data_IF_381725624727
#
_entry.id   IF_381725624727
#
_cell.length_a   1.000
_cell.length_b   1.000
_cell.length_c   1.000
_cell.angle_alpha   90.00
_cell.angle_beta   90.00
_cell.angle_gamma   90.00
#
_symmetry.space_group_name_H-M   'P 1'
#
loop_
_entity.id
_entity.type
_entity.pdbx_description
1 polymer ?
#
# COMPACT_ATOMS: atom_id res chain seq x y z
N UNK A 1 -14.62 11.02 -11.76
CA UNK A 1 -14.05 11.87 -10.08
C UNK A 1 -12.65 10.71 -9.79
N UNK A 2 -11.77 11.38 -9.59
CA UNK A 2 -10.27 10.54 -8.60
C UNK A 2 -11.13 9.69 -7.48
N UNK A 3 -10.67 8.55 -7.19
CA UNK A 3 -10.86 8.00 -5.91
C UNK A 3 -10.52 8.43 -4.77
N UNK A 4 -11.61 8.69 -3.81
CA UNK A 4 -11.18 9.22 -2.92
C UNK A 4 -11.59 8.09 -1.72
N UNK A 5 -10.91 8.38 -0.40
CA UNK A 5 -10.46 7.52 0.96
C UNK A 5 -10.98 8.46 2.05
N UNK A 6 -11.64 7.69 2.99
CA UNK A 6 -11.87 7.99 4.03
C UNK A 6 -11.26 7.42 5.17
N UNK A 7 -10.24 7.71 5.71
CA UNK A 7 -9.38 6.72 6.70
C UNK A 7 -9.20 7.87 7.90
N UNK A 8 -9.36 7.13 9.26
CA UNK A 8 -8.92 7.45 10.22
C UNK A 8 -7.62 8.04 10.29
N UNK A 9 -7.42 9.70 10.85
CA UNK A 9 -5.88 9.94 10.97
C UNK A 9 -4.92 9.20 11.99
N UNK A 10 -5.71 8.92 13.13
CA UNK A 10 -4.54 7.72 14.04
C UNK A 10 -4.38 6.77 13.17
N UNK A 11 -4.47 5.87 12.48
CA UNK A 11 -4.53 4.48 11.47
C UNK A 11 -2.87 5.34 10.75
N UNK A 12 -3.36 6.40 9.75
CA UNK A 12 -2.24 7.09 8.92
C UNK A 12 -1.11 7.26 10.13
N UNK A 13 -1.44 8.19 10.61
CA UNK A 13 -0.11 8.85 11.55
C UNK A 13 0.84 7.74 12.39
N UNK A 14 0.09 5.96 12.88
CA UNK A 14 0.77 5.26 12.84
C UNK A 14 1.40 4.34 12.34
N UNK A 15 1.16 3.90 11.13
CA UNK A 15 1.52 3.37 9.96
C UNK A 15 2.80 4.13 9.25
N UNK A 16 2.57 5.36 9.06
CA UNK A 16 3.34 6.09 7.85
C UNK A 16 4.11 7.40 8.81
N UNK A 17 5.47 7.45 8.54
CA UNK A 17 5.83 9.09 9.14
C UNK A 17 5.41 10.05 8.41
N UNK A 18 5.35 10.17 7.17
CA UNK A 18 4.68 11.06 6.23
C UNK A 18 3.54 11.53 6.49
N UNK A 19 2.54 10.94 6.62
CA UNK A 19 1.01 11.46 7.46
C UNK A 19 1.45 11.70 8.47
N UNK A 20 1.70 11.25 9.09
CA UNK A 20 1.75 11.69 10.82
C UNK A 20 2.90 13.43 10.71
N UNK A 21 3.52 13.58 10.17
CA UNK A 21 3.77 14.62 9.51
C UNK A 21 3.12 15.91 9.04
N UNK A 22 1.96 15.21 7.97
CA UNK A 22 1.06 15.96 6.81
C UNK A 22 -0.40 16.41 7.76
N UNK A 23 -0.55 15.36 8.88
CA UNK A 23 -1.54 15.47 9.55
C UNK A 23 -1.27 16.68 10.88
N UNK A 24 -0.03 16.71 10.94
CA UNK A 24 0.24 17.37 12.42
C UNK A 24 0.28 19.49 12.47
N UNK A 25 0.22 19.38 11.29
CA UNK A 25 0.04 20.71 10.69
C UNK A 25 -1.09 21.05 10.67
N UNK A 26 -1.49 21.94 11.03
CA UNK A 26 -3.14 22.37 11.03
C UNK A 26 -3.79 22.59 9.42
N UNK A 27 -3.46 22.01 8.60
CA UNK A 27 -3.81 22.21 6.97
C UNK A 27 -5.66 22.21 7.59
N UNK A 28 -6.18 23.19 7.12
CA UNK A 28 -7.55 23.63 7.32
C UNK A 28 -8.65 22.51 6.53
N UNK A 29 -8.68 21.56 7.64
CA UNK A 29 -10.07 20.56 7.52
C UNK A 29 -9.66 19.86 5.38
N UNK A 30 -8.61 20.33 4.53
CA UNK A 30 -9.14 19.58 3.37
C UNK A 30 -8.47 18.37 3.34
N UNK A 31 -9.22 17.65 2.36
CA UNK A 31 -8.78 16.20 1.69
C UNK A 31 -6.90 16.24 1.57
N UNK A 32 -6.22 15.29 2.18
CA UNK A 32 -5.02 15.11 1.39
C UNK A 32 -4.54 14.38 -0.07
N UNK A 33 -3.89 15.50 -0.97
CA UNK A 33 -3.89 14.85 -1.97
C UNK A 33 -2.43 13.77 -2.11
N UNK A 34 -2.39 12.89 -2.46
CA UNK A 34 -1.57 11.93 -2.63
C UNK A 34 -1.30 11.49 -4.58
N UNK A 35 -0.10 12.13 -4.50
CA UNK A 35 0.22 12.43 -6.25
C UNK A 35 0.98 11.00 -6.36
N UNK A 36 0.97 11.03 -7.66
CA UNK A 36 1.46 9.57 -8.38
C UNK A 36 1.34 8.06 -7.99
N UNK A 37 0.16 8.33 -7.10
CA UNK A 37 0.53 6.54 -6.96
C UNK A 37 -1.16 6.17 -7.15
N UNK A 38 -0.95 5.40 -7.58
CA UNK A 38 -2.00 4.20 -8.68
C UNK A 38 -3.39 3.96 -7.13
N UNK A 39 -4.54 4.50 -7.49
CA UNK A 39 -5.42 3.58 -6.81
C UNK A 39 -5.44 2.46 -5.90
N UNK A 40 -5.16 1.44 -6.72
CA UNK A 40 -5.24 0.11 -6.43
C UNK A 40 -4.20 -0.20 -5.05
N UNK A 41 -2.63 1.03 -5.51
CA UNK A 41 -1.61 0.53 -4.29
C UNK A 41 -2.39 1.55 -3.26
N UNK A 42 -2.71 2.31 -3.44
CA UNK A 42 -3.28 3.27 -1.74
C UNK A 42 -4.22 2.31 -1.64
N UNK A 43 -5.10 1.80 -1.97
CA UNK A 43 -6.15 0.73 -1.68
C UNK A 43 -5.48 -0.47 -0.95
N UNK A 44 -4.47 -0.89 -1.69
CA UNK A 44 -3.47 -1.90 -0.68
C UNK A 44 -3.15 -1.46 0.60
N UNK A 45 -2.37 -0.44 0.66
CA UNK A 45 -2.00 0.24 1.99
C UNK A 45 -3.21 0.53 2.81
N UNK A 46 -4.52 0.75 2.55
CA UNK A 46 -5.37 1.48 3.48
C UNK A 46 -6.24 -0.13 3.43
N UNK A 47 -6.12 -1.15 2.89
CA UNK A 47 -6.50 -2.63 3.74
C UNK A 47 -5.52 -2.99 4.92
N UNK A 48 -4.14 -2.68 4.65
CA UNK A 48 -3.37 -3.30 5.33
C UNK A 48 -3.49 -2.37 6.92
N UNK A 49 -3.37 -0.83 6.56
CA UNK A 49 -3.71 -0.41 7.83
C UNK A 49 -4.82 -0.10 8.80
N UNK A 50 -5.89 -1.15 8.13
CA UNK A 50 -7.07 -1.31 9.00
C UNK A 50 -7.23 -3.15 9.21
N UNK A 51 -6.21 -3.83 8.54
CA UNK A 51 -6.60 -5.30 8.90
C UNK A 51 -5.53 -5.91 9.36
N UNK A 52 -4.43 -5.26 9.08
CA UNK A 52 -2.94 -6.09 9.14
C UNK A 52 -2.21 -6.99 8.02
N UNK A 53 -2.77 -7.19 7.17
CA UNK A 53 -2.89 -7.80 5.98
C UNK A 53 -3.67 -7.46 4.97
N UNK A 54 -3.20 -7.26 3.77
CA UNK A 54 -4.15 -7.14 1.98
C UNK A 54 -4.21 -8.55 2.02
N UNK A 55 -5.61 -8.31 2.11
CA UNK A 55 -6.79 -9.59 1.23
C UNK A 55 -5.56 -9.70 0.07
N UNK A 56 -5.35 -10.92 -0.53
CA UNK A 56 -4.56 -11.24 -1.68
C UNK A 56 -4.23 -9.94 -2.59
N UNK A 57 -3.44 -9.29 -2.24
CA UNK A 57 -2.79 -8.73 -3.72
C UNK A 57 -2.94 -9.51 -4.78
N UNK A 58 -3.29 -10.66 -5.10
CA UNK A 58 -3.57 -11.42 -6.11
C UNK A 58 -5.23 -10.68 -6.31
N UNK A 59 -6.35 -10.74 -5.63
CA UNK A 59 -7.52 -10.34 -5.45
C UNK A 59 -7.85 -8.75 -5.91
N UNK A 60 -6.62 -7.95 -5.80
CA UNK A 60 -6.76 -6.61 -5.77
C UNK A 60 -5.91 -6.12 -7.81
N UNK A 61 -5.16 -7.38 -7.90
CA UNK A 61 -4.06 -7.78 -8.87
C UNK A 61 -5.58 -8.25 -10.15
N UNK A 62 -5.98 -8.91 -9.70
CA UNK A 62 -7.29 -9.72 -10.54
C UNK A 62 -8.27 -8.77 -11.52
N UNK A 63 -8.76 -7.83 -10.60
CA UNK A 63 -9.44 -6.51 -10.90
C UNK A 63 -8.73 -5.40 -12.10
N UNK A 64 -7.21 -5.17 -12.04
CA UNK A 64 -6.63 -4.12 -12.91
C UNK A 64 -5.95 -4.55 -13.41
N UNK A 65 -4.89 -5.19 -12.77
CA UNK A 65 -3.30 -4.70 -13.27
C UNK A 65 -3.26 -6.39 -13.98
N UNK A 66 -2.47 -6.16 -15.45
CA UNK A 66 -2.02 -6.80 -16.72
C UNK A 66 -1.05 -7.54 -15.94
N UNK A 67 -0.23 -7.31 -15.00
CA UNK A 67 1.14 -8.08 -14.42
C UNK A 67 1.22 -7.95 -12.96
N UNK A 68 1.31 -9.11 -12.10
CA UNK A 68 1.10 -8.97 -10.50
C UNK A 68 2.55 -8.64 -10.36
N UNK A 69 3.62 -8.69 -10.59
CA UNK A 69 5.27 -8.57 -10.44
C UNK A 69 5.10 -7.22 -10.08
N UNK A 70 4.69 -6.02 -11.45
CA UNK A 70 4.75 -4.43 -11.84
C UNK A 70 3.64 -3.84 -10.28
N UNK A 71 2.49 -4.36 -9.79
CA UNK A 71 1.97 -4.25 -8.70
C UNK A 71 2.97 -4.26 -7.38
N UNK A 72 3.25 -5.50 -7.22
CA UNK A 72 4.04 -5.51 -5.96
C UNK A 72 5.25 -4.70 -5.93
N UNK A 73 6.05 -4.28 -7.14
CA UNK A 73 6.94 -2.97 -7.26
C UNK A 73 6.57 -1.85 -7.21
N UNK A 74 5.06 -1.27 -7.39
CA UNK A 74 4.94 0.32 -7.34
C UNK A 74 4.19 0.03 -5.72
N UNK A 75 3.66 -0.86 -5.05
CA UNK A 75 3.58 -0.71 -3.77
C UNK A 75 4.84 -0.58 -2.53
N UNK A 76 5.85 -1.29 -3.17
CA UNK A 76 7.06 -0.91 -2.82
C UNK A 76 7.50 0.43 -2.97
N UNK A 77 7.46 0.63 -4.02
CA UNK A 77 8.05 2.29 -4.21
C UNK A 77 7.17 3.58 -3.26
N UNK A 78 5.76 2.91 -3.32
CA UNK A 78 5.11 3.52 -3.00
C UNK A 78 5.38 3.96 -1.04
N UNK A 79 5.73 2.51 -0.09
CA UNK A 79 6.19 2.43 0.81
C UNK A 79 7.25 3.13 0.94
N UNK A 80 7.96 3.73 0.11
CA UNK A 80 9.62 4.48 0.51
C UNK A 80 9.01 5.72 0.39
N UNK A 81 7.95 6.24 -0.40
CA UNK A 81 7.14 7.82 -0.70
C UNK A 81 6.81 7.89 0.73
N UNK A 82 5.59 6.98 1.64
CA UNK A 82 5.04 7.11 2.51
C UNK A 82 5.28 6.55 3.60
N UNK A 83 7.18 6.59 3.99
CA UNK A 83 7.82 6.00 4.93
C UNK A 83 7.04 4.97 5.96
N UNK A 84 6.62 4.02 5.26
CA UNK A 84 5.47 2.89 5.61
C UNK A 84 6.24 2.07 5.86
N UNK A 85 7.03 1.51 6.77
CA UNK A 85 7.95 0.82 7.27
C UNK A 85 7.12 -1.21 7.05
N UNK A 86 6.32 -1.04 8.02
CA UNK A 86 5.65 -2.19 7.98
C UNK A 86 4.72 -2.35 7.25
N UNK A 87 4.43 -1.83 6.50
CA UNK A 87 3.96 -2.05 5.14
C UNK A 87 4.62 -2.73 4.05
N UNK A 88 6.13 -1.82 4.09
CA UNK A 88 7.43 -2.22 3.31
C UNK A 88 7.45 -4.06 3.78
N UNK A 89 7.87 -3.94 4.76
CA UNK A 89 8.07 -5.73 5.01
C UNK A 89 7.16 -6.74 5.17
N UNK A 90 5.79 -6.19 4.71
CA UNK A 90 4.83 -7.12 4.42
C UNK A 90 4.69 -7.23 3.02
N UNK A 91 4.93 -6.46 1.92
CA UNK A 91 5.47 -6.63 0.79
C UNK A 91 6.68 -7.17 0.67
N UNK A 92 7.88 -7.03 1.07
CA UNK A 92 9.11 -7.81 0.92
C UNK A 92 8.66 -9.42 1.15
N UNK A 93 7.97 -9.37 2.37
CA UNK A 93 7.45 -11.17 2.27
C UNK A 93 6.51 -11.55 1.47
N UNK A 94 5.70 -10.74 1.51
CA UNK A 94 4.75 -11.41 0.03
C UNK A 94 5.53 -12.01 -1.62
N UNK A 95 6.56 -10.79 -1.67
CA UNK A 95 7.39 -11.20 -2.77
C UNK A 95 8.42 -12.72 -2.74
N UNK A 96 8.54 -12.75 -1.43
CA UNK A 96 9.67 -13.26 -1.78
C UNK A 96 9.21 -15.21 -1.35
N UNK A 97 7.93 -15.04 -0.49
CA UNK A 97 6.66 -16.20 -0.54
C UNK A 97 6.80 -16.95 -1.77
N UNK A 98 6.27 -15.76 -2.59
CA UNK A 98 6.12 -15.99 -4.39
C UNK A 98 7.32 -16.51 -5.28
N UNK A 99 8.57 -16.01 -4.71
CA UNK A 99 9.75 -16.36 -5.48
C UNK A 99 10.04 -17.88 -5.16
N UNK A 100 9.75 -18.38 -3.96
CA UNK A 100 9.66 -19.66 -3.41
C UNK A 100 8.70 -20.23 -4.30
N UNK A 101 7.69 -20.10 -4.15
CA UNK A 101 6.50 -21.21 -4.90
C UNK A 101 6.73 -21.56 -6.09
N UNK A 102 7.15 -20.21 -6.61
CA UNK A 102 7.85 -20.79 -8.44
C UNK A 102 8.96 -21.49 -8.57
N UNK A 103 10.14 -21.54 -7.59
CA UNK A 103 10.77 -22.72 -7.59
C UNK A 103 10.78 -24.06 -7.51
N UNK A 104 9.85 -23.91 -6.52
CA UNK A 104 9.36 -25.65 -6.17
C UNK A 104 8.00 -26.19 -7.09
N UNK A 105 7.20 -25.29 -7.89
CA UNK A 105 6.48 -25.58 -9.09
C UNK A 105 7.67 -26.12 -10.59
N UNK A 106 8.82 -25.65 -10.74
CA UNK A 106 9.87 -26.36 -11.38
C UNK A 106 10.23 -27.49 -11.25
N UNK A 107 10.09 -27.89 -10.17
CA UNK A 107 10.85 -29.88 -10.00
C UNK A 107 9.75 -30.34 -9.86
#
# INVERSE_FOLDING_TARGET
MPPSYTLHKSFLSRHSTFFREVLVTPNENGPIVVTDTEPTVFGLFASFIYNGCCSNIEDHVAVKARDPSLLSLRAWLFTMRISATDFANYIVQHLQKKASERHSASH
#
